data_IF_007786732827
#
_entry.id   IF_007786732827
#
_cell.length_a   1.000
_cell.length_b   1.000
_cell.length_c   1.000
_cell.angle_alpha   90.00
_cell.angle_beta   90.00
_cell.angle_gamma   90.00
#
_symmetry.space_group_name_H-M   'P 1'
#
loop_
_entity.id
_entity.type
_entity.pdbx_description
1 polymer ?
#
# COMPACT_ATOMS: atom_id res chain seq x y z
N UNK A 1 22.74 4.77 -15.35
CA UNK A 1 22.33 6.19 -15.90
C UNK A 1 22.37 7.16 -14.70
N UNK A 2 22.69 7.93 -15.21
CA UNK A 2 23.22 9.22 -13.99
C UNK A 2 22.37 10.11 -13.61
N UNK A 3 21.27 10.20 -12.03
CA UNK A 3 20.53 11.01 -12.04
C UNK A 3 20.99 11.85 -11.35
N UNK A 4 20.40 13.28 -12.24
CA UNK A 4 20.61 14.39 -11.46
C UNK A 4 19.41 15.12 -10.64
N UNK A 5 19.88 14.63 -9.60
CA UNK A 5 19.45 15.26 -7.91
C UNK A 5 19.00 16.25 -8.39
N UNK A 6 19.31 17.49 -8.77
CA UNK A 6 18.81 18.79 -8.59
C UNK A 6 17.38 19.06 -9.80
N UNK A 7 17.47 18.23 -10.77
CA UNK A 7 16.20 17.68 -12.01
C UNK A 7 15.51 17.32 -11.32
N UNK A 8 15.66 16.36 -10.57
CA UNK A 8 14.50 15.28 -10.25
C UNK A 8 13.90 15.87 -8.96
N UNK A 9 14.46 16.99 -8.13
CA UNK A 9 13.99 17.61 -7.19
C UNK A 9 12.90 18.52 -7.77
N UNK A 10 13.68 19.52 -8.30
CA UNK A 10 12.87 20.39 -9.10
C UNK A 10 11.64 20.05 -9.99
N UNK A 11 11.79 18.83 -10.68
CA UNK A 11 10.25 18.18 -11.36
C UNK A 11 9.12 17.63 -10.36
N UNK A 12 9.17 17.10 -9.25
CA UNK A 12 8.59 17.20 -8.29
C UNK A 12 7.95 18.36 -7.36
N UNK A 13 8.80 19.20 -7.38
CA UNK A 13 8.27 20.55 -6.61
C UNK A 13 7.70 21.45 -7.59
N UNK A 14 7.61 21.13 -8.93
CA UNK A 14 7.15 22.16 -9.33
C UNK A 14 5.50 21.47 -10.61
N UNK A 15 5.74 19.90 -9.52
CA UNK A 15 4.58 18.74 -10.56
C UNK A 15 4.85 18.75 -11.71
N UNK A 16 5.75 19.19 -12.71
CA UNK A 16 6.08 19.12 -14.12
C UNK A 16 5.72 17.47 -14.83
N UNK A 17 6.06 16.65 -13.72
CA UNK A 17 5.76 14.98 -14.40
C UNK A 17 4.18 14.51 -13.99
N UNK A 18 3.27 14.54 -14.83
CA UNK A 18 2.55 13.87 -14.53
C UNK A 18 1.95 12.42 -13.52
N UNK A 19 3.09 12.10 -13.68
CA UNK A 19 3.61 10.43 -12.73
C UNK A 19 3.38 10.79 -11.15
N UNK A 20 4.17 12.19 -11.02
CA UNK A 20 4.02 12.69 -9.43
C UNK A 20 3.00 12.64 -8.99
N UNK A 21 2.27 13.10 -9.31
CA UNK A 21 0.42 13.15 -8.59
C UNK A 21 -0.59 12.38 -9.61
N UNK A 22 -0.14 11.34 -9.99
CA UNK A 22 -1.13 10.22 -10.64
C UNK A 22 -1.25 9.61 -9.38
N UNK A 23 -2.51 9.18 -9.29
CA UNK A 23 -3.11 8.32 -8.21
C UNK A 23 -2.96 9.11 -6.73
N UNK A 24 -2.56 10.17 -6.64
CA UNK A 24 -2.07 11.06 -5.39
C UNK A 24 -3.08 11.95 -4.83
N UNK A 25 -3.27 11.39 -3.44
CA UNK A 25 -4.71 12.73 -2.19
C UNK A 25 -3.75 13.48 -2.16
N UNK A 26 -2.43 14.33 -2.66
CA UNK A 26 -1.94 15.44 -1.92
C UNK A 26 -0.92 15.94 -3.32
N UNK A 27 -1.02 17.14 -3.67
CA UNK A 27 -0.26 17.55 -4.41
C UNK A 27 1.23 18.24 -4.05
N UNK A 28 1.89 17.87 -2.63
CA UNK A 28 3.11 17.74 -2.37
C UNK A 28 3.24 17.45 -1.02
N UNK A 29 4.07 16.53 -0.86
CA UNK A 29 4.74 16.13 0.34
C UNK A 29 5.85 15.67 0.53
N UNK A 30 6.62 15.65 1.83
CA UNK A 30 7.98 15.49 2.05
C UNK A 30 8.59 13.68 1.63
N UNK A 31 7.69 12.86 2.39
CA UNK A 31 7.24 12.10 2.22
C UNK A 31 7.72 11.24 0.78
N UNK A 32 6.42 12.12 -0.25
CA UNK A 32 6.02 11.96 -1.57
C UNK A 32 7.26 12.45 -2.16
N UNK A 33 8.20 13.34 -2.05
CA UNK A 33 9.55 13.73 -2.66
C UNK A 33 10.34 12.89 -2.54
N UNK A 34 10.47 12.11 -1.13
CA UNK A 34 11.53 11.17 -0.90
C UNK A 34 11.31 9.69 -1.69
N UNK A 35 10.22 9.19 -1.71
CA UNK A 35 9.83 8.14 -2.62
C UNK A 35 9.69 8.30 -4.10
N UNK A 36 9.65 9.56 -4.45
CA UNK A 36 10.05 9.98 -5.62
C UNK A 36 11.60 9.59 -6.11
N UNK A 37 11.85 10.34 -5.26
CA UNK A 37 13.61 10.24 -5.85
C UNK A 37 14.34 8.85 -5.45
N UNK A 38 13.77 8.26 -4.17
CA UNK A 38 14.69 6.88 -4.32
C UNK A 38 13.77 5.93 -5.04
N UNK A 39 12.60 5.83 -6.04
CA UNK A 39 12.13 5.18 -6.88
C UNK A 39 12.66 5.05 -8.36
N UNK A 40 13.40 6.55 -8.46
CA UNK A 40 13.92 6.38 -9.49
C UNK A 40 15.06 5.80 -9.46
N UNK A 41 16.14 6.18 -8.85
CA UNK A 41 17.10 5.41 -8.21
C UNK A 41 16.83 3.78 -8.48
N UNK A 42 15.87 3.40 -7.05
CA UNK A 42 15.26 1.66 -7.94
C UNK A 42 14.84 1.67 -9.32
N UNK A 43 14.63 2.32 -9.80
CA UNK A 43 14.02 2.14 -11.42
C UNK A 43 15.31 2.33 -12.23
N UNK A 44 15.84 2.86 -11.78
CA UNK A 44 17.35 3.17 -12.81
C UNK A 44 18.44 1.12 -12.22
N UNK A 45 18.24 1.01 -11.24
CA UNK A 45 18.59 -0.36 -10.39
C UNK A 45 18.18 -1.55 -11.60
N UNK A 46 16.44 -1.67 -11.59
CA UNK A 46 15.98 -2.52 -11.80
C UNK A 46 16.50 -2.78 -13.48
N UNK A 47 16.28 -1.78 -13.87
CA UNK A 47 16.59 -1.47 -15.82
C UNK A 47 17.91 -1.80 -16.43
N UNK A 48 19.44 -1.15 -15.20
CA UNK A 48 20.52 -1.51 -15.65
C UNK A 48 21.21 -2.69 -15.20
N UNK A 49 20.72 -3.46 -13.78
CA UNK A 49 21.10 -4.32 -13.41
C UNK A 49 20.31 -6.06 -13.53
N UNK A 50 18.80 -5.86 -13.27
CA UNK A 50 18.42 -6.68 -13.49
C UNK A 50 17.51 -7.03 -14.73
N UNK A 51 16.93 -6.48 -15.37
CA UNK A 51 16.54 -6.66 -16.78
C UNK A 51 17.64 -6.88 -17.68
N UNK A 52 17.81 -7.27 -18.68
CA UNK A 52 19.06 -7.49 -19.60
C UNK A 52 18.48 -5.99 -20.42
N UNK A 53 19.75 -5.58 -20.92
CA UNK A 53 20.43 -4.84 -21.80
C UNK A 53 19.29 -4.45 -22.83
N UNK A 54 18.86 -5.13 -23.68
CA UNK A 54 17.49 -4.94 -24.23
C UNK A 54 16.03 -4.72 -23.82
N UNK A 55 16.13 -4.90 -22.82
CA UNK A 55 14.97 -5.10 -22.32
C UNK A 55 14.87 -3.43 -21.57
N UNK A 56 15.92 -3.40 -20.76
CA UNK A 56 16.12 -1.86 -19.77
C UNK A 56 15.91 -0.82 -21.40
N UNK A 57 16.70 -1.07 -22.39
CA UNK A 57 16.22 -0.11 -23.69
C UNK A 57 15.09 0.26 -24.00
N UNK A 58 14.22 -1.09 -24.61
CA UNK A 58 12.89 -1.26 -25.01
C UNK A 58 12.16 -0.34 -23.84
N UNK A 59 12.27 -0.43 -22.64
CA UNK A 59 11.19 0.08 -21.52
C UNK A 59 11.36 1.75 -21.68
N UNK A 60 12.94 1.76 -21.64
CA UNK A 60 13.14 3.70 -22.20
C UNK A 60 13.32 4.48 -23.27
N UNK A 61 12.82 3.39 -24.08
CA UNK A 61 12.78 4.25 -25.69
C UNK A 61 10.82 3.83 -25.77
N UNK A 62 10.14 3.62 -24.79
CA UNK A 62 8.39 2.79 -24.80
C UNK A 62 8.45 1.92 -26.08
N UNK A 63 9.25 0.85 -26.12
CA UNK A 63 8.25 -0.38 -26.94
C UNK A 63 7.88 -1.07 -26.28
N UNK A 64 7.73 -0.65 -24.81
CA UNK A 64 6.57 -1.61 -24.24
C UNK A 64 6.78 -1.18 -22.40
N UNK A 65 6.09 -0.98 -21.81
CA UNK A 65 6.01 -0.51 -19.80
C UNK A 65 6.57 -1.86 -19.12
N UNK A 66 7.52 -1.76 -18.74
CA UNK A 66 7.70 -2.52 -17.25
C UNK A 66 7.20 -1.44 -15.75
N UNK A 67 5.58 -2.03 -15.65
CA UNK A 67 5.40 -1.34 -14.33
C UNK A 67 6.03 -1.02 -13.21
N UNK A 68 6.00 -0.30 -12.20
CA UNK A 68 6.26 -0.05 -10.97
C UNK A 68 7.57 -0.42 -10.33
N UNK A 69 8.41 -0.10 -11.46
CA UNK A 69 10.11 -0.03 -11.34
C UNK A 69 10.46 0.93 -9.78
N UNK A 70 9.81 1.52 -9.28
CA UNK A 70 10.24 2.63 -8.34
C UNK A 70 10.20 1.52 -6.39
N UNK A 71 9.32 0.38 -6.77
CA UNK A 71 9.80 -0.20 -5.62
C UNK A 71 10.87 -1.76 -6.31
N UNK A 72 11.64 -2.08 -4.73
CA UNK A 72 12.25 -3.27 -5.30
C UNK A 72 11.86 -4.24 -4.35
N UNK A 73 10.08 -4.84 -4.69
CA UNK A 73 9.39 -5.40 -4.12
C UNK A 73 8.53 -6.30 -5.00
N UNK A 74 7.87 -7.19 -4.39
CA UNK A 74 6.41 -7.81 -4.97
C UNK A 74 5.51 -7.37 -5.55
N UNK A 75 4.59 -7.41 -6.43
CA UNK A 75 3.94 -6.44 -6.80
C UNK A 75 2.43 -6.75 -6.40
N UNK A 76 1.21 -7.49 -5.84
CA UNK A 76 0.43 -7.71 -4.76
C UNK A 76 0.57 -8.58 -4.23
N UNK A 77 -0.19 -8.38 -3.00
CA UNK A 77 -0.72 -9.62 -1.98
C UNK A 77 -2.20 -9.85 -1.51
N UNK A 78 -2.36 -10.99 -1.23
CA UNK A 78 -3.48 -11.68 -1.35
C UNK A 78 -3.27 -11.62 0.21
N UNK A 79 -4.10 -11.53 1.33
CA UNK A 79 -3.51 -12.05 2.64
C UNK A 79 -5.19 -12.92 3.42
N UNK A 80 -4.59 -13.94 4.02
CA UNK A 80 -6.09 -14.66 3.97
C UNK A 80 -5.99 -14.19 5.83
N UNK A 81 -7.48 -13.29 5.31
CA UNK A 81 -7.98 -12.82 6.71
C UNK A 81 -7.98 -13.76 7.78
N UNK A 82 -8.89 -15.24 7.12
CA UNK A 82 -9.18 -16.58 8.33
C UNK A 82 -8.05 -16.59 9.51
N UNK A 83 -6.43 -16.50 8.02
CA UNK A 83 -5.38 -16.67 9.23
C UNK A 83 -4.75 -15.51 10.51
N UNK A 84 -5.05 -14.56 9.65
CA UNK A 84 -5.20 -13.33 10.77
C UNK A 84 -5.74 -12.98 11.68
N UNK A 85 -7.14 -13.25 11.33
CA UNK A 85 -7.74 -13.17 12.75
C UNK A 85 -7.61 -14.04 13.65
N UNK A 86 -7.11 -15.70 13.21
CA UNK A 86 -6.61 -16.71 14.40
C UNK A 86 -5.29 -16.34 15.76
N UNK A 87 -4.58 -15.39 14.55
CA UNK A 87 -3.33 -15.47 14.89
C UNK A 87 -3.00 -14.32 15.54
N UNK A 88 -3.70 -13.32 15.36
CA UNK A 88 -3.34 -12.15 15.31
C UNK A 88 -2.28 -11.11 14.23
N UNK A 89 -2.41 -9.50 13.88
CA UNK A 89 -1.78 -9.15 12.56
C UNK A 89 -0.09 -8.73 12.49
N UNK A 90 0.33 -9.88 14.01
CA UNK A 90 1.77 -10.14 14.37
C UNK A 90 2.26 -8.17 14.76
N UNK A 91 3.26 -8.08 14.56
CA UNK A 91 4.34 -7.36 15.28
C UNK A 91 5.81 -7.17 15.37
N UNK A 92 6.36 -6.30 15.97
CA UNK A 92 7.76 -7.05 16.30
C UNK A 92 7.87 -7.09 17.48
N UNK A 93 8.48 -8.93 17.51
CA UNK A 93 9.03 -8.98 18.66
C UNK A 93 9.64 -8.81 19.89
N UNK A 94 8.98 -8.40 21.26
CA UNK A 94 9.49 -7.65 22.28
C UNK A 94 9.60 -6.48 22.50
N UNK A 95 8.34 -5.91 21.14
CA UNK A 95 7.77 -4.38 20.89
C UNK A 95 6.10 -4.33 20.61
N UNK A 96 5.06 -3.84 20.33
CA UNK A 96 3.99 -3.71 20.18
C UNK A 96 3.24 -4.80 19.35
N UNK A 97 3.01 -5.91 19.39
CA UNK A 97 2.21 -7.42 19.04
C UNK A 97 1.02 -6.89 19.12
N UNK A 98 0.22 -7.34 18.01
CA UNK A 98 -1.26 -7.30 17.95
C UNK A 98 -1.57 -8.85 17.87
N UNK A 99 -2.08 -9.16 18.44
CA UNK A 99 -3.16 -10.61 19.20
C UNK A 99 -4.31 -10.62 18.19
N UNK A 100 -4.72 -11.85 18.54
CA UNK A 100 -5.86 -12.14 17.61
C UNK A 100 -7.15 -11.12 18.66
N UNK A 101 -8.05 -10.43 17.19
CA UNK A 101 -9.09 -9.31 17.73
C UNK A 101 -9.70 -9.94 18.37
N UNK A 102 -11.33 -9.58 19.25
CA UNK A 102 -12.00 -10.40 20.29
C UNK A 102 -13.16 -9.45 19.74
N UNK A 103 -13.41 -8.68 19.19
CA UNK A 103 -14.42 -7.40 19.03
C UNK A 103 -14.03 -7.10 17.57
N UNK A 104 -15.35 -6.50 17.25
CA UNK A 104 -15.39 -6.82 15.40
C UNK A 104 -14.69 -4.82 14.74
N UNK A 105 -14.97 -3.72 15.87
CA UNK A 105 -14.59 -2.75 15.65
C UNK A 105 -12.70 -3.15 16.09
N UNK A 106 -12.15 -3.96 16.52
CA UNK A 106 -11.05 -4.42 16.85
C UNK A 106 -10.25 -5.13 15.72
N UNK A 107 -10.95 -5.92 15.27
CA UNK A 107 -10.45 -6.59 14.40
C UNK A 107 -10.28 -5.51 12.81
N UNK A 108 -11.36 -4.85 13.01
CA UNK A 108 -11.64 -3.67 11.62
C UNK A 108 -9.97 -2.98 11.88
N UNK A 109 -10.03 -2.29 13.08
CA UNK A 109 -8.89 -1.33 13.18
C UNK A 109 -7.25 -2.29 13.18
N UNK A 110 -7.57 -3.30 13.43
CA UNK A 110 -5.92 -4.00 13.33
C UNK A 110 -5.75 -4.66 11.63
N UNK A 111 -6.94 -4.89 10.99
CA UNK A 111 -6.75 -4.82 9.48
C UNK A 111 -6.34 -3.66 9.03
N UNK A 112 -6.43 -2.19 9.26
CA UNK A 112 -6.52 -0.99 9.17
C UNK A 112 -4.99 -0.82 8.76
N UNK A 113 -4.52 -1.17 9.92
CA UNK A 113 -2.77 -0.83 10.56
C UNK A 113 -2.09 -1.95 10.20
N UNK A 114 -2.31 -2.89 9.82
CA UNK A 114 -1.69 -3.96 8.50
C UNK A 114 -1.68 -3.36 7.99
N UNK A 115 -2.45 -3.13 7.04
CA UNK A 115 -2.32 -2.69 5.03
C UNK A 115 -1.67 -1.44 5.61
N UNK A 116 -1.93 -0.68 6.25
CA UNK A 116 -1.42 0.65 6.47
C UNK A 116 0.65 0.97 6.88
N UNK A 117 0.61 -0.35 7.36
CA UNK A 117 2.40 -0.72 7.69
C UNK A 117 2.95 -1.40 5.96
N UNK A 118 2.30 -2.34 5.38
CA UNK A 118 2.24 -3.17 4.44
C UNK A 118 2.17 -2.68 3.44
N UNK A 119 1.73 -1.74 3.03
CA UNK A 119 1.40 -0.42 1.43
C UNK A 119 2.74 -0.33 1.04
N UNK A 120 3.94 -0.23 1.88
CA UNK A 120 5.05 0.64 1.34
C UNK A 120 5.99 -1.19 1.08
N UNK A 121 5.45 -2.20 1.64
CA UNK A 121 6.33 -3.70 1.49
C UNK A 121 5.71 -4.19 -0.06
N UNK A 122 5.04 -3.49 -0.49
CA UNK A 122 4.30 -4.06 -2.26
C UNK A 122 4.40 -2.87 -2.92
N UNK A 123 4.56 -3.26 -3.98
CA UNK A 123 4.62 -2.11 -5.46
C UNK A 123 2.69 -1.88 -5.64
N UNK A 124 2.17 -2.96 -5.46
CA UNK A 124 0.38 -3.07 -6.05
C UNK A 124 -0.31 -2.77 -4.91
N UNK A 125 -1.37 -3.45 -5.14
CA UNK A 125 -2.57 -3.68 -4.21
C UNK A 125 -2.55 -5.35 -3.10
N UNK A 126 -3.17 -4.52 -2.50
CA UNK A 126 -3.27 -5.44 -1.05
C UNK A 126 -4.98 -6.10 -1.21
N UNK A 127 -4.95 -7.14 -0.69
CA UNK A 127 -6.39 -7.60 -0.73
C UNK A 127 -6.88 -9.07 0.51
N UNK A 128 -7.53 -8.78 1.13
CA UNK A 128 -8.03 -9.75 2.14
C UNK A 128 -9.15 -10.42 1.81
N UNK A 129 -9.22 -11.62 1.53
CA UNK A 129 -10.23 -12.69 1.10
C UNK A 129 -11.23 -12.73 2.09
N UNK A 130 -12.54 -12.75 1.71
CA UNK A 130 -13.68 -13.36 2.52
C UNK A 130 -13.94 -12.50 3.66
N UNK A 131 -14.32 -10.82 3.08
CA UNK A 131 -14.03 -10.21 4.11
C UNK A 131 -15.40 -9.96 5.44
N UNK A 132 -16.63 -10.28 4.54
CA UNK A 132 -18.06 -10.27 5.22
C UNK A 132 -18.00 -11.91 5.52
N UNK A 133 -17.88 -12.93 5.46
CA UNK A 133 -17.81 -14.17 5.89
C UNK A 133 -17.13 -14.31 7.62
N UNK A 134 -15.74 -13.87 7.20
CA UNK A 134 -14.93 -13.78 8.43
C UNK A 134 -14.91 -13.00 9.52
N UNK A 135 -15.71 -11.78 8.90
CA UNK A 135 -16.00 -10.82 9.86
C UNK A 135 -17.55 -11.03 10.75
N UNK A 136 -18.16 -11.75 9.74
CA UNK A 136 -19.65 -12.17 10.43
C UNK A 136 -20.00 -12.62 12.68
N UNK A 137 -18.75 -13.41 12.47
CA UNK A 137 -18.85 -14.20 13.88
C UNK A 137 -18.57 -12.67 15.13
N UNK A 138 -17.90 -12.16 14.28
CA UNK A 138 -17.55 -11.40 15.53
C UNK A 138 -18.61 -10.23 15.66
N UNK A 139 -19.81 -9.91 14.93
CA UNK A 139 -20.72 -9.17 14.34
C UNK A 139 -21.59 -9.88 15.18
N UNK A 140 -21.70 -11.10 15.10
CA UNK A 140 -22.62 -11.61 15.88
C UNK A 140 -22.62 -12.04 17.49
N UNK A 141 -21.57 -11.75 17.75
CA UNK A 141 -20.71 -12.16 18.92
C UNK A 141 -21.01 -10.77 19.84
N UNK A 142 -20.83 -9.61 19.11
CA UNK A 142 -20.55 -8.22 19.57
C UNK A 142 -22.02 -7.91 19.84
N UNK A 143 -23.25 -8.58 19.35
CA UNK A 143 -24.59 -7.70 19.14
C UNK A 143 -24.98 -7.05 18.28
N UNK A 144 -24.30 -6.74 17.23
CA UNK A 144 -24.10 -5.58 16.42
C UNK A 144 -25.40 -4.94 15.67
N UNK A 145 -25.94 -4.03 15.70
CA UNK A 145 -27.30 -3.35 14.76
C UNK A 145 -26.47 -3.21 13.15
N UNK A 146 -26.90 -3.52 12.48
CA UNK A 146 -26.99 -2.52 11.41
C UNK A 146 -26.39 -1.43 10.93
N UNK A 147 -26.58 -0.18 11.72
CA UNK A 147 -26.15 1.13 12.23
C UNK A 147 -24.62 1.64 12.51
N UNK A 148 -24.55 0.09 14.02
CA UNK A 148 -23.33 -0.20 14.45
C UNK A 148 -21.84 -0.39 13.16
N UNK A 149 -22.36 -1.80 12.60
CA UNK A 149 -22.02 -2.47 11.74
C UNK A 149 -21.87 -0.98 10.53
N UNK A 150 -22.21 -0.35 10.35
CA UNK A 150 -22.12 0.41 8.98
C UNK A 150 -21.14 1.48 9.78
N UNK A 151 -21.37 2.31 10.98
CA UNK A 151 -20.18 3.05 11.00
C UNK A 151 -19.14 2.84 11.47
N UNK A 152 -19.34 1.24 11.93
CA UNK A 152 -17.54 0.39 11.92
C UNK A 152 -16.96 0.36 10.34
N UNK A 153 -17.50 0.26 9.81
CA UNK A 153 -17.13 0.04 8.26
C UNK A 153 -16.87 1.29 7.30
N UNK A 154 -17.44 2.42 7.92
CA UNK A 154 -17.45 3.75 7.32
C UNK A 154 -15.74 4.20 7.96
N UNK A 155 -15.88 4.15 9.34
CA UNK A 155 -14.46 4.53 10.11
C UNK A 155 -13.05 3.56 9.33
N UNK A 156 -13.75 2.23 9.07
CA UNK A 156 -12.37 1.48 8.60
C UNK A 156 -11.83 1.93 7.41
N UNK A 157 -12.79 2.39 6.36
CA UNK A 157 -12.86 3.30 5.11
C UNK A 157 -11.94 4.51 4.84
N UNK A 158 -12.54 5.05 6.17
CA UNK A 158 -11.53 6.58 6.22
C UNK A 158 -10.05 6.59 6.94
N UNK A 159 -10.16 5.12 7.98
CA UNK A 159 -8.65 4.89 8.02
C UNK A 159 -7.83 4.19 6.82
N UNK A 160 -8.53 3.98 6.11
CA UNK A 160 -7.67 3.23 4.72
C UNK A 160 -7.53 4.94 3.74
N UNK A 161 -8.25 5.89 4.21
CA UNK A 161 -7.66 6.92 3.16
C UNK A 161 -6.76 7.87 3.94
N UNK A 162 -5.42 7.03 4.03
CA UNK A 162 -4.32 8.44 4.68
C UNK A 162 -3.48 8.23 3.41
N UNK A 163 -2.99 9.12 3.41
CA UNK A 163 -2.05 9.47 1.93
C UNK A 163 -0.58 8.95 2.44
N UNK A 164 -0.33 7.86 2.37
CA UNK A 164 1.02 7.13 2.91
C UNK A 164 2.09 7.36 1.66
N UNK A 165 2.33 6.14 0.51
CA UNK A 165 2.97 6.14 0.00
C UNK A 165 3.39 7.04 -1.56
N UNK A 166 3.86 7.96 -1.46
CA UNK A 166 3.44 8.77 -3.05
C UNK A 166 2.65 9.70 -2.42
N UNK A 167 1.74 9.93 -1.55
CA UNK A 167 0.95 10.56 -0.89
C UNK A 167 -0.49 9.92 -1.50
N UNK A 168 -0.83 8.54 -2.13
CA UNK A 168 -1.71 7.67 -2.58
C UNK A 168 -2.06 7.12 -1.10
N UNK A 169 -3.58 6.87 -0.94
CA UNK A 169 -3.91 5.94 0.04
C UNK A 169 -3.25 4.46 -0.79
N UNK A 170 -3.52 3.55 0.68
CA UNK A 170 -3.34 1.74 -0.03
C UNK A 170 -4.00 1.98 -0.57
N UNK A 171 -3.60 1.02 -1.68
CA UNK A 171 -4.39 0.16 -3.00
C UNK A 171 -5.01 -1.16 -1.76
N UNK A 172 -6.72 -1.08 -1.34
CA UNK A 172 -7.00 -2.13 -1.00
C UNK A 172 -8.38 -2.63 -1.26
N UNK A 173 -8.89 -4.00 -1.66
CA UNK A 173 -9.48 -4.50 -2.17
C UNK A 173 -9.86 -5.44 -0.80
N UNK A 174 -11.19 -6.15 -0.91
CA UNK A 174 -11.94 -7.43 0.16
C UNK A 174 -13.04 -7.78 -0.90
N UNK A 175 -12.72 -9.02 -0.78
CA UNK A 175 -13.58 -10.09 -1.14
C UNK A 175 -14.63 -10.36 -0.67
N UNK A 176 -15.91 -10.64 -0.98
CA UNK A 176 -17.30 -10.96 -0.37
C UNK A 176 -17.66 -11.66 -0.87
#
# INVERSE_FOLDING_TARGET
>A
TYINSTQTINEYINGTDWRISANSNTSYSNAGLINNTAGKVIANYWLDAVYSKEEGLAHRNGDYHIHDLDCLTGYCAGWGLRALLNEGFNGVRGRVESKAPKHFREALYQMANFLGILQSEWAGAQAFSSFDTYLAPYVFKDDLSDAEIKKAITSFIFNLNVPARWGQSPFTNVTI
#
